data_IF_574512992132
#
_entry.id   IF_574512992132
#
_cell.length_a   1.000
_cell.length_b   1.000
_cell.length_c   1.000
_cell.angle_alpha   90.00
_cell.angle_beta   90.00
_cell.angle_gamma   90.00
#
_symmetry.space_group_name_H-M   'P 1'
#
loop_
_entity.id
_entity.type
_entity.pdbx_description
1 polymer ?
#
# COMPACT_ATOMS: atom_id res chain seq x y z
N UNK A 1 -9.44 9.88 13.41
CA UNK A 1 -7.97 10.36 13.04
C UNK A 1 -7.26 9.15 12.92
N UNK A 2 -7.28 8.35 14.25
CA UNK A 2 -6.59 6.77 13.75
C UNK A 2 -7.03 5.83 12.68
N UNK A 3 -8.05 5.89 12.31
CA UNK A 3 -8.75 5.27 10.93
C UNK A 3 -8.02 5.91 9.37
N UNK A 4 -8.47 7.55 9.82
CA UNK A 4 -7.04 8.37 8.62
C UNK A 4 -5.89 7.77 8.40
N UNK A 5 -5.17 7.87 9.33
CA UNK A 5 -3.97 7.67 9.26
C UNK A 5 -3.64 6.48 9.07
N UNK A 6 -4.79 5.12 9.41
CA UNK A 6 -4.03 3.54 8.81
C UNK A 6 -4.59 3.50 7.12
N UNK A 7 -5.61 4.70 7.11
CA UNK A 7 -5.89 4.40 5.63
C UNK A 7 -4.71 5.62 4.58
N UNK A 8 -4.38 5.92 5.04
CA UNK A 8 -2.76 6.92 4.67
C UNK A 8 -1.74 6.28 4.14
N UNK A 9 -1.80 5.25 5.30
CA UNK A 9 -0.40 4.50 5.89
C UNK A 9 -0.20 3.72 4.79
N UNK A 10 -1.78 2.63 4.59
CA UNK A 10 -1.48 1.13 3.69
C UNK A 10 -1.79 2.02 2.25
N UNK A 11 -2.18 2.88 2.37
CA UNK A 11 -2.34 3.77 0.16
C UNK A 11 -0.91 4.00 0.58
N UNK A 12 0.25 4.44 1.26
CA UNK A 12 1.20 4.65 0.98
C UNK A 12 2.56 3.36 0.67
N UNK A 13 1.95 2.09 1.96
CA UNK A 13 3.01 0.79 1.87
C UNK A 13 2.12 -0.04 0.66
N UNK A 14 1.04 0.17 -0.01
CA UNK A 14 0.52 -0.41 -1.00
C UNK A 14 1.16 -0.20 -2.64
N UNK A 15 1.36 1.05 -2.50
CA UNK A 15 2.31 1.44 -3.69
C UNK A 15 3.45 1.47 -3.59
N UNK A 16 3.94 1.33 -2.30
CA UNK A 16 5.63 0.79 -2.41
C UNK A 16 5.63 -0.17 -2.58
N UNK A 17 5.19 -1.57 -2.13
CA UNK A 17 4.99 -2.98 -2.96
C UNK A 17 4.58 -2.90 -4.34
N UNK A 18 3.96 -1.74 -4.77
CA UNK A 18 3.96 -2.02 -6.23
C UNK A 18 5.53 -1.85 -6.97
N UNK A 19 5.77 -0.76 -6.26
CA UNK A 19 7.68 -0.58 -6.85
C UNK A 19 8.35 -1.85 -6.66
N UNK A 20 7.73 -2.16 -5.70
CA UNK A 20 9.20 -3.35 -5.08
C UNK A 20 8.84 -4.78 -6.42
N UNK A 21 7.35 -5.11 -6.81
CA UNK A 21 7.56 -5.71 -7.40
C UNK A 21 7.11 -5.95 -8.46
N UNK A 22 7.24 -4.50 -9.05
CA UNK A 22 7.13 -4.30 -10.32
C UNK A 22 8.36 -4.08 -11.31
N UNK A 23 7.90 -4.76 -12.53
CA UNK A 23 9.00 -4.98 -13.67
C UNK A 23 8.22 -3.78 -14.61
N UNK A 24 8.72 -2.54 -14.58
CA UNK A 24 8.25 -1.35 -15.35
C UNK A 24 8.31 -1.61 -16.58
N UNK A 25 7.91 -1.40 -18.12
CA UNK A 25 8.30 -1.08 -19.24
C UNK A 25 8.46 0.17 -19.17
N UNK A 26 8.82 1.30 -18.43
CA UNK A 26 9.60 2.45 -18.44
C UNK A 26 10.32 2.88 -17.84
N UNK A 27 11.24 4.07 -18.21
CA UNK A 27 12.55 4.04 -16.85
C UNK A 27 12.15 4.33 -15.38
N UNK A 28 13.30 4.14 -14.69
CA UNK A 28 13.22 4.23 -13.22
C UNK A 28 12.74 5.43 -12.97
N UNK A 29 12.94 6.18 -13.55
CA UNK A 29 12.67 7.72 -13.38
C UNK A 29 11.07 7.88 -13.66
N UNK A 30 10.87 7.67 -14.22
CA UNK A 30 9.12 7.98 -15.13
C UNK A 30 8.26 7.17 -13.91
N UNK A 31 9.14 5.91 -13.59
CA UNK A 31 8.15 4.93 -13.21
C UNK A 31 8.20 5.48 -11.26
N UNK A 32 8.99 6.10 -11.15
CA UNK A 32 9.03 6.69 -9.80
C UNK A 32 8.30 7.47 -9.51
N UNK A 33 7.90 8.39 -10.30
CA UNK A 33 7.30 9.95 -10.27
C UNK A 33 6.13 9.42 -10.72
N UNK A 34 5.11 8.59 -11.66
CA UNK A 34 4.02 8.07 -12.17
C UNK A 34 3.74 7.70 -10.64
N UNK A 35 4.44 7.06 -10.35
CA UNK A 35 3.89 6.43 -8.68
C UNK A 35 3.83 7.12 -7.56
N UNK A 36 4.98 7.97 -7.12
CA UNK A 36 4.36 9.09 -6.27
C UNK A 36 3.40 10.00 -6.37
N UNK A 37 3.19 10.74 -7.63
CA UNK A 37 1.79 11.40 -8.13
C UNK A 37 0.68 10.70 -8.14
N UNK A 38 0.49 9.14 -8.35
CA UNK A 38 -0.84 8.34 -7.72
C UNK A 38 -0.72 8.85 -6.35
N UNK A 39 0.56 8.00 -5.72
CA UNK A 39 0.01 8.13 -4.08
C UNK A 39 -0.40 9.45 -3.82
N UNK A 40 0.11 10.74 -4.23
CA UNK A 40 -0.08 11.91 -3.30
C UNK A 40 -1.82 12.22 -4.33
N UNK A 41 -2.48 11.64 -5.54
CA UNK A 41 -3.49 11.92 -5.70
C UNK A 41 -4.53 11.29 -4.92
N UNK A 42 -4.17 10.07 -4.75
CA UNK A 42 -4.74 8.76 -4.05
C UNK A 42 -5.47 9.62 -2.11
N UNK A 43 -3.96 10.01 -1.42
CA UNK A 43 -3.63 10.31 -0.24
C UNK A 43 -5.05 11.39 0.04
N UNK A 44 -4.68 12.39 -1.30
CA UNK A 44 -5.61 13.89 -1.14
C UNK A 44 -6.72 13.58 -1.54
N UNK A 45 -7.25 12.72 -2.37
CA UNK A 45 -8.95 12.46 -2.61
C UNK A 45 -9.35 11.72 -1.25
N UNK A 46 -8.82 10.82 -0.43
CA UNK A 46 -9.31 9.81 1.00
C UNK A 46 -9.07 11.03 1.91
N UNK A 47 -7.98 12.08 2.16
CA UNK A 47 -8.35 13.50 2.78
C UNK A 47 -9.66 14.28 2.87
N UNK A 48 -9.69 14.52 1.37
CA UNK A 48 -10.79 15.34 1.12
C UNK A 48 -12.17 14.63 1.19
N UNK A 49 -12.61 13.30 0.95
CA UNK A 49 -13.73 12.58 1.42
C UNK A 49 -13.63 12.49 2.89
N UNK A 50 -12.59 12.23 3.23
CA UNK A 50 -13.06 12.44 5.01
C UNK A 50 -13.21 13.88 5.71
N UNK A 51 -12.74 14.80 4.71
CA UNK A 51 -13.32 16.17 5.45
C UNK A 51 -15.17 16.86 4.77
N UNK A 52 -15.22 16.18 3.54
CA UNK A 52 -16.57 16.74 2.83
C UNK A 52 -17.64 15.67 3.43
N UNK A 53 -17.43 14.36 3.43
CA UNK A 53 -17.83 13.32 3.89
C UNK A 53 -18.24 12.58 4.91
N UNK A 54 -17.40 12.91 5.76
CA UNK A 54 -17.20 11.87 7.13
C UNK A 54 -16.52 10.58 6.96
N UNK A 55 -16.11 9.85 8.10
CA UNK A 55 -15.32 8.87 8.13
C UNK A 55 -16.26 7.33 7.89
N UNK A 56 -17.68 7.64 8.00
CA UNK A 56 -18.23 5.98 7.33
C UNK A 56 -18.22 5.91 5.81
N UNK A 57 -18.41 7.06 4.83
CA UNK A 57 -18.71 7.24 3.67
C UNK A 57 -16.75 6.81 2.75
N UNK A 58 -16.03 7.43 3.74
CA UNK A 58 -14.60 7.07 3.44
C UNK A 58 -14.30 5.92 3.50
N UNK A 59 -14.56 5.08 4.67
CA UNK A 59 -14.26 3.64 4.84
C UNK A 59 -15.01 3.09 3.94
N UNK A 60 -16.53 3.51 3.17
CA UNK A 60 -17.10 2.60 2.42
C UNK A 60 -16.36 2.64 0.67
N UNK A 61 -16.08 4.03 0.52
CA UNK A 61 -15.35 4.14 -0.42
C UNK A 61 -14.05 4.13 -1.00
N UNK A 62 -12.93 3.63 0.52
CA UNK A 62 -11.60 3.85 0.58
C UNK A 62 -10.99 2.72 -0.76
N UNK A 63 -11.69 1.32 -0.69
CA UNK A 63 -11.47 0.33 -1.04
C UNK A 63 -10.99 0.83 -2.63
N UNK A 64 -12.57 1.72 -3.17
CA UNK A 64 -12.57 1.78 -4.94
C UNK A 64 -11.42 2.52 -4.66
N UNK A 65 -11.50 3.99 -3.91
CA UNK A 65 -10.34 4.84 -4.62
C UNK A 65 -8.96 4.86 -3.98
N UNK A 66 -8.68 3.52 -3.56
CA UNK A 66 -7.15 3.48 -3.40
C UNK A 66 -6.93 2.07 -4.21
N UNK A 67 -8.07 1.11 -4.01
CA UNK A 67 -7.40 -0.26 -5.26
C UNK A 67 -7.61 -0.07 -6.61
N UNK A 68 -8.55 0.60 -6.99
CA UNK A 68 -8.56 0.75 -8.55
C UNK A 68 -7.20 1.75 -9.27
N UNK A 69 -6.96 3.13 -8.95
CA UNK A 69 -6.36 3.69 -9.13
C UNK A 69 -4.82 2.59 -8.82
N UNK A 70 -4.59 1.95 -8.28
CA UNK A 70 -3.06 0.88 -7.72
C UNK A 70 -3.61 0.02 -8.79
N UNK A 71 -4.59 -0.49 -8.95
CA UNK A 71 -4.48 -1.92 -9.92
C UNK A 71 -4.46 -1.36 -10.99
N UNK A 72 -5.04 -0.10 -11.25
CA UNK A 72 -4.82 0.32 -13.00
C UNK A 72 -3.62 0.64 -13.11
N UNK A 73 -2.95 1.34 -12.00
CA UNK A 73 -1.31 2.02 -12.00
C UNK A 73 -0.37 0.83 -12.33
N UNK A 74 -0.67 -0.63 -11.68
CA UNK A 74 0.11 -1.81 -12.05
C UNK A 74 0.10 -2.17 -13.26
N UNK A 75 -1.18 -2.36 -14.02
CA UNK A 75 -1.72 -2.78 -15.27
C UNK A 75 -0.74 -2.28 -16.54
N UNK A 76 -0.76 -0.93 -16.07
CA UNK A 76 -0.29 -0.07 -17.05
C UNK A 76 1.36 0.16 -16.95
N UNK A 77 1.98 0.01 -16.02
CA UNK A 77 3.34 0.05 -15.77
C UNK A 77 3.68 -1.56 -16.16
N UNK A 78 3.31 -2.06 -15.84
CA UNK A 78 3.92 -3.58 -15.81
C UNK A 78 4.35 -4.51 -17.34
N UNK A 79 5.86 -4.26 -17.37
CA UNK A 79 6.17 -5.63 -18.76
C UNK A 79 5.33 -6.75 -18.80
N UNK A 80 4.92 -7.42 -17.72
CA UNK A 80 4.57 -8.54 -17.77
C UNK A 80 3.00 -8.76 -17.25
N UNK A 81 2.34 -9.73 -18.16
CA UNK A 81 0.70 -10.15 -18.47
C UNK A 81 0.47 -11.05 -17.99
N UNK A 82 -0.42 -11.43 -17.51
CA UNK A 82 -1.26 -13.21 -17.46
C UNK A 82 -0.78 -13.11 -15.64
N UNK A 83 -0.59 -14.78 -15.12
CA UNK A 83 -0.31 -15.32 -14.17
C UNK A 83 0.63 -14.53 -13.55
N UNK A 84 1.76 -13.98 -13.81
CA UNK A 84 2.95 -13.43 -12.65
C UNK A 84 2.43 -11.74 -12.71
N UNK A 85 1.36 -11.61 -13.62
CA UNK A 85 1.13 -10.15 -12.93
C UNK A 85 0.17 -10.66 -11.94
N UNK A 86 -1.23 -11.75 -12.07
CA UNK A 86 -1.67 -11.68 -10.90
C UNK A 86 -1.01 -12.23 -9.76
N UNK A 87 0.18 -12.88 -10.19
CA UNK A 87 0.62 -13.11 -8.69
C UNK A 87 1.19 -12.37 -8.11
N UNK A 88 2.00 -11.04 -8.60
CA UNK A 88 2.46 -10.20 -8.16
C UNK A 88 1.36 -9.43 -7.15
N UNK A 89 0.31 -9.20 -8.01
CA UNK A 89 -0.71 -7.84 -7.49
C UNK A 89 -1.17 -8.52 -6.15
N UNK A 90 -1.63 -10.33 -6.15
CA UNK A 90 -2.33 -10.97 -5.07
C UNK A 90 -1.24 -10.97 -3.57
N UNK A 91 0.00 -11.29 -4.26
CA UNK A 91 1.60 -10.63 -3.10
C UNK A 91 1.56 -9.66 -2.09
N UNK A 92 1.19 -8.55 -3.68
CA UNK A 92 1.90 -7.03 -2.49
C UNK A 92 -0.06 -6.88 -1.57
N UNK A 93 -0.95 -7.38 -2.04
CA UNK A 93 -2.35 -7.25 -1.39
C UNK A 93 -1.75 -7.93 0.39
N UNK A 94 -1.49 -9.46 0.05
CA UNK A 94 -1.41 -10.39 0.95
C UNK A 94 -0.09 -9.48 1.74
N UNK A 95 0.94 -9.47 1.43
CA UNK A 95 1.72 -8.66 2.41
C UNK A 95 1.19 -7.27 2.73
N UNK A 96 0.59 -6.56 2.46
CA UNK A 96 0.28 -5.40 3.30
C UNK A 96 -1.00 -5.63 4.33
N UNK A 97 -1.75 -6.72 3.90
CA UNK A 97 -2.79 -7.13 4.76
C UNK A 97 -2.10 -7.82 6.19
N UNK A 98 -0.78 -8.43 5.67
CA UNK A 98 -0.05 -8.95 6.90
C UNK A 98 0.20 -7.79 7.93
N UNK A 99 0.74 -7.03 7.25
CA UNK A 99 1.30 -5.50 8.29
C UNK A 99 0.33 -5.07 8.77
N UNK A 100 -0.83 -4.45 8.46
CA UNK A 100 -1.65 -3.77 8.59
C UNK A 100 -2.33 -4.55 10.20
N UNK A 101 -3.02 -5.74 9.57
CA UNK A 101 -3.58 -7.08 11.08
C UNK A 101 -2.34 -7.07 11.73
N UNK A 102 -0.89 -7.23 11.80
CA UNK A 102 0.18 -7.56 13.03
C UNK A 102 -0.25 -6.12 13.50
N UNK A 103 0.06 -4.72 13.26
CA UNK A 103 0.07 -3.59 13.81
C UNK A 103 -1.09 -3.38 14.52
N UNK A 104 -2.22 -3.98 14.16
CA UNK A 104 -3.07 -3.71 14.73
C UNK A 104 -3.43 -4.53 16.09
N UNK A 105 -3.30 -5.86 15.76
CA UNK A 105 -3.15 -6.72 16.81
C UNK A 105 -2.09 -5.86 18.22
N UNK A 106 -0.85 -5.32 17.62
CA UNK A 106 -0.24 -4.96 19.03
C UNK A 106 -0.45 -3.86 19.55
N UNK A 107 -1.52 -2.91 18.63
CA UNK A 107 -2.49 -1.71 19.17
C UNK A 107 -2.87 -2.41 19.91
N UNK A 108 -3.94 -3.00 19.71
CA UNK A 108 -4.79 -3.64 20.77
C UNK A 108 -4.14 -4.19 22.30
N UNK A 109 -3.26 -5.49 22.01
CA UNK A 109 -2.52 -6.02 22.95
C UNK A 109 -2.11 -5.31 23.92
N UNK A 110 -1.13 -3.86 23.48
CA UNK A 110 -0.65 -3.06 24.52
C UNK A 110 -1.54 -1.95 25.06
N UNK A 111 -3.11 -1.67 25.22
CA UNK A 111 -4.22 -1.48 25.84
C UNK A 111 -4.11 0.05 24.89
N UNK A 112 -4.24 -0.21 23.61
CA UNK A 112 -4.25 1.08 22.50
C UNK A 112 -3.74 2.64 22.69
N UNK A 113 -2.75 2.65 23.26
CA UNK A 113 -1.69 3.47 22.64
C UNK A 113 -1.37 3.77 20.96
N UNK A 114 -1.78 4.87 20.54
CA UNK A 114 -1.04 5.23 19.09
C UNK A 114 0.36 5.06 18.97
N UNK A 115 1.06 5.25 19.26
CA UNK A 115 2.29 5.16 19.66
C UNK A 115 2.84 3.71 19.09
N UNK A 116 2.43 2.55 19.79
CA UNK A 116 2.29 1.46 19.74
C UNK A 116 2.02 1.03 17.81
N UNK A 117 0.50 1.22 17.93
CA UNK A 117 0.45 1.71 16.21
C UNK A 117 1.26 1.86 15.10
N UNK A 118 2.09 3.10 15.43
CA UNK A 118 2.86 3.79 14.70
C UNK A 118 4.22 2.94 14.82
N UNK A 119 4.32 2.79 15.26
CA UNK A 119 5.80 2.30 15.58
C UNK A 119 5.92 0.19 15.37
N UNK A 120 4.59 -0.12 15.08
CA UNK A 120 4.28 -1.60 14.88
C UNK A 120 4.11 -0.98 13.55
N UNK A 121 3.63 -0.58 12.42
CA UNK A 121 3.64 -0.32 11.37
C UNK A 121 4.69 -0.15 10.55
N UNK A 122 5.97 0.58 11.13
CA UNK A 122 6.76 0.77 11.01
C UNK A 122 7.82 -0.36 11.10
N UNK A 123 8.09 -0.97 11.87
CA UNK A 123 8.61 -2.67 12.34
C UNK A 123 8.63 -3.50 11.45
N UNK A 124 7.18 -3.51 10.98
CA UNK A 124 6.72 -4.43 10.27
C UNK A 124 6.55 -3.84 9.07
N UNK A 125 6.65 -3.11 8.01
CA UNK A 125 6.85 -2.51 7.21
C UNK A 125 8.12 -2.42 7.04
N UNK A 126 9.22 -2.37 7.15
CA UNK A 126 10.53 -2.35 7.49
C UNK A 126 11.10 -3.83 7.07
N UNK A 127 11.09 -4.14 8.02
CA UNK A 127 11.31 -6.46 8.22
C UNK A 127 10.57 -6.83 7.23
N UNK A 128 9.08 -6.63 6.65
CA UNK A 128 8.40 -7.44 5.53
C UNK A 128 9.55 -6.69 4.63
N UNK A 129 9.62 -5.40 4.20
CA UNK A 129 10.46 -4.70 2.65
C UNK A 129 12.12 -5.38 2.58
N UNK A 130 12.09 -5.59 3.58
CA UNK A 130 13.77 -6.21 3.33
C UNK A 130 13.60 -7.65 3.46
N UNK A 131 12.71 -8.44 3.50
CA UNK A 131 12.38 -9.43 3.51
C UNK A 131 11.98 -9.58 2.03
N UNK A 132 11.02 -9.10 1.19
CA UNK A 132 10.92 -8.88 -0.16
C UNK A 132 12.05 -8.43 -0.80
N UNK A 133 12.57 -7.69 -0.37
CA UNK A 133 14.04 -7.10 -1.58
C UNK A 133 15.20 -8.07 -1.27
N UNK A 134 15.46 -9.13 -0.27
CA UNK A 134 16.29 -9.90 -0.19
C UNK A 134 16.42 -11.32 -1.01
N UNK A 135 15.05 -11.71 -0.75
CA UNK A 135 14.42 -12.65 -0.75
C UNK A 135 13.28 -13.04 -1.97
N UNK A 136 12.43 -12.15 -2.19
CA UNK A 136 11.52 -12.66 -3.05
C UNK A 136 11.29 -11.90 -4.57
N UNK A 137 11.96 -10.55 -4.21
CA UNK A 137 12.36 -9.63 -5.80
C UNK A 137 13.17 -10.46 -6.98
N UNK A 138 14.02 -10.92 -6.21
CA UNK A 138 14.93 -12.19 -7.14
C UNK A 138 14.04 -12.81 -8.14
N UNK A 139 13.04 -13.50 -6.67
CA UNK A 139 11.96 -15.06 -7.63
C UNK A 139 11.22 -13.87 -8.58
N UNK A 140 10.74 -13.04 -8.63
CA UNK A 140 9.82 -12.07 -9.64
C UNK A 140 10.49 -11.45 -10.75
N UNK A 141 11.68 -10.87 -10.81
CA UNK A 141 12.46 -10.69 -11.87
C UNK A 141 13.00 -11.17 -12.38
#
# INVERSE_FOLDING_TARGET
MIELFIMEYLTALGMTMVLLFLDSRYSRRRTILTVCGTVVLVMGAVAALYRVAGIEATIRLYSLIAHVPSLLLFLALSRFRGWRLVFQILSAILFCMLIHHGAVLAYYLSGSYFWVLFLSYVVLSAGVIWFLIRFLRPLFL
#
